data_IF_386592817048
#
_entry.id   IF_386592817048
#
_cell.length_a   1.000
_cell.length_b   1.000
_cell.length_c   1.000
_cell.angle_alpha   90.00
_cell.angle_beta   90.00
_cell.angle_gamma   90.00
#
_symmetry.space_group_name_H-M   'P 1'
#
loop_
_entity.id
_entity.type
_entity.pdbx_description
1 polymer ?
#
# COMPACT_ATOMS: atom_id res chain seq x y z
N UNK A 1 5.77 -19.51 2.98
CA UNK A 1 6.43 -18.48 2.26
C UNK A 1 7.31 -17.36 3.18
N UNK A 2 8.16 -16.61 3.14
CA UNK A 2 8.79 -15.30 3.32
C UNK A 2 8.12 -14.02 2.79
N UNK A 3 7.72 -12.81 3.39
CA UNK A 3 7.64 -11.85 2.48
C UNK A 3 8.41 -11.26 2.43
N UNK A 4 8.91 -10.62 0.84
CA UNK A 4 9.74 -9.76 0.45
C UNK A 4 9.78 -8.74 -0.05
N UNK A 5 10.51 -7.77 0.53
CA UNK A 5 9.99 -5.94 0.67
C UNK A 5 10.74 -5.86 -0.77
N UNK A 6 9.95 -4.50 -1.61
CA UNK A 6 10.92 -3.89 -2.61
C UNK A 6 10.64 -2.84 -2.73
N UNK A 7 12.04 -1.95 -3.11
CA UNK A 7 11.99 -0.81 -3.38
C UNK A 7 10.61 0.09 -3.98
N UNK A 8 9.79 -0.27 -4.88
CA UNK A 8 8.78 0.50 -5.35
C UNK A 8 7.37 0.45 -4.68
N UNK A 9 7.64 0.24 -3.58
CA UNK A 9 6.51 0.10 -2.63
C UNK A 9 5.54 -1.68 -2.62
N UNK A 10 6.30 -2.30 -3.16
CA UNK A 10 5.83 -3.87 -3.37
C UNK A 10 6.28 -5.19 -1.99
N UNK A 11 5.36 -5.91 -2.06
CA UNK A 11 6.27 -7.10 -1.69
C UNK A 11 5.54 -8.04 -2.66
N UNK A 12 6.74 -9.12 -2.48
CA UNK A 12 6.85 -10.50 -3.36
C UNK A 12 6.48 -11.28 -2.27
N UNK A 13 5.57 -12.17 -2.49
CA UNK A 13 5.09 -13.66 -2.11
C UNK A 13 5.04 -14.64 -3.13
N UNK A 14 6.28 -15.58 -3.20
CA UNK A 14 6.10 -16.11 -4.29
C UNK A 14 5.85 -15.79 -5.71
N UNK A 15 5.27 -16.34 -6.38
CA UNK A 15 4.50 -15.75 -7.57
C UNK A 15 3.73 -14.34 -7.69
N UNK A 16 3.24 -13.98 -6.56
CA UNK A 16 2.43 -12.92 -5.68
C UNK A 16 3.54 -11.64 -5.95
N UNK A 17 2.90 -10.39 -6.30
CA UNK A 17 3.57 -9.15 -6.66
C UNK A 17 1.98 -8.51 -5.74
N UNK A 18 2.72 -7.73 -4.62
CA UNK A 18 1.50 -6.90 -3.52
C UNK A 18 1.47 -5.84 -3.47
N UNK A 19 0.78 -4.96 -3.79
CA UNK A 19 0.24 -3.65 -3.51
C UNK A 19 -0.29 -2.81 -2.92
N UNK A 20 -0.10 -1.76 -2.30
CA UNK A 20 -1.81 -1.42 -1.08
C UNK A 20 -1.81 -0.14 -1.67
N UNK A 21 -3.34 0.65 -1.27
CA UNK A 21 -3.62 2.36 -1.27
C UNK A 21 -2.75 3.00 -2.37
N UNK A 22 -3.26 2.68 -4.04
CA UNK A 22 -2.93 3.24 -4.52
C UNK A 22 -4.31 4.73 -4.99
N UNK A 23 -5.34 4.78 -4.28
CA UNK A 23 -6.00 5.75 -3.97
C UNK A 23 -5.85 6.79 -5.09
N UNK A 24 -6.83 5.70 -6.60
CA UNK A 24 -7.11 6.30 -8.07
C UNK A 24 -8.12 7.52 -7.88
N UNK A 25 -8.28 9.16 -8.49
CA UNK A 25 -8.67 10.07 -7.99
C UNK A 25 -8.54 10.79 -6.91
N UNK A 26 -7.54 10.59 -5.73
CA UNK A 26 -7.21 11.27 -4.53
C UNK A 26 -7.01 12.80 -5.17
N UNK A 27 -6.68 13.11 -6.45
CA UNK A 27 -5.96 14.81 -6.67
C UNK A 27 -7.78 15.32 -7.26
N UNK A 28 -8.64 14.79 -7.08
CA UNK A 28 -9.93 15.12 -8.04
C UNK A 28 -10.52 15.18 -6.65
N UNK A 29 -10.55 14.44 -5.21
CA UNK A 29 -10.92 15.06 -3.92
C UNK A 29 -10.41 15.85 -3.36
N UNK A 30 -9.26 16.41 -3.19
CA UNK A 30 -8.29 17.07 -2.59
C UNK A 30 -8.97 18.73 -3.68
N UNK A 31 -9.15 18.40 -4.92
CA UNK A 31 -9.42 19.95 -5.68
C UNK A 31 -10.60 20.26 -5.17
N UNK A 32 -11.69 19.42 -4.66
CA UNK A 32 -13.17 20.04 -4.37
C UNK A 32 -12.81 20.70 -2.99
N UNK A 33 -12.18 19.95 -1.93
CA UNK A 33 -11.54 20.72 -0.76
C UNK A 33 -10.60 22.37 -1.26
N UNK A 34 -10.30 22.43 -2.44
CA UNK A 34 -9.53 23.61 -2.30
C UNK A 34 -8.34 23.46 -2.62
N UNK A 35 -7.38 22.17 -3.18
CA UNK A 35 -6.26 21.87 -3.15
C UNK A 35 -5.91 21.39 -4.35
N UNK A 36 -5.43 21.78 -5.30
CA UNK A 36 -5.15 21.80 -6.57
C UNK A 36 -3.61 20.76 -6.80
N UNK A 37 -3.95 19.41 -6.49
CA UNK A 37 -2.31 18.14 -6.76
C UNK A 37 -2.52 18.02 -8.09
N UNK A 38 -1.58 17.98 -8.72
CA UNK A 38 -0.84 17.55 -9.91
C UNK A 38 -1.57 15.63 -9.88
N UNK A 39 -2.47 15.32 -11.55
CA UNK A 39 -2.42 13.92 -11.59
C UNK A 39 -1.67 13.24 -11.46
N UNK A 40 -1.57 12.27 -11.30
CA UNK A 40 -0.44 10.77 -10.67
C UNK A 40 -1.38 9.58 -11.66
N UNK A 41 -2.37 9.85 -12.11
CA UNK A 41 -3.02 8.48 -12.77
C UNK A 41 -1.51 7.57 -13.80
N UNK A 42 -1.35 8.47 -14.81
CA UNK A 42 0.05 8.02 -15.86
C UNK A 42 1.22 7.77 -15.47
N UNK A 43 1.36 8.18 -14.41
CA UNK A 43 2.72 8.16 -13.56
C UNK A 43 2.51 6.33 -12.51
N UNK A 44 1.73 6.49 -11.92
CA UNK A 44 1.29 5.53 -10.58
C UNK A 44 0.90 4.03 -12.34
N UNK A 45 0.00 3.92 -12.96
CA UNK A 45 0.02 3.19 -14.45
C UNK A 45 2.21 2.59 -14.75
N UNK A 46 2.62 4.06 -15.16
CA UNK A 46 3.75 3.93 -15.97
C UNK A 46 4.58 2.75 -14.85
N UNK A 47 4.66 3.48 -13.45
CA UNK A 47 5.44 2.96 -12.44
C UNK A 47 4.95 1.04 -12.02
N UNK A 48 3.77 0.86 -12.01
CA UNK A 48 3.32 -0.60 -11.91
C UNK A 48 3.84 -0.96 -13.65
N UNK A 49 3.41 -0.38 -14.07
CA UNK A 49 3.44 -1.32 -15.46
C UNK A 49 5.27 -1.87 -15.66
N UNK A 50 6.01 -0.76 -14.99
CA UNK A 50 7.61 -1.41 -15.00
C UNK A 50 8.23 -1.96 -14.15
N UNK A 51 7.98 -2.35 -12.85
CA UNK A 51 7.26 -2.89 -11.86
C UNK A 51 6.68 -4.54 -12.65
N UNK A 52 5.93 -4.71 -12.47
CA UNK A 52 5.34 -5.80 -13.13
C UNK A 52 6.28 -6.41 -14.44
N UNK A 53 6.71 -5.55 -15.28
CA UNK A 53 8.10 -5.88 -16.62
C UNK A 53 9.24 -7.04 -16.00
N UNK A 54 9.59 -6.02 -14.42
CA UNK A 54 10.81 -6.30 -14.01
C UNK A 54 10.57 -7.58 -13.32
N UNK A 55 9.35 -7.48 -12.43
CA UNK A 55 9.64 -8.65 -11.43
C UNK A 55 8.81 -10.00 -12.51
N UNK A 56 7.53 -9.59 -13.22
CA UNK A 56 7.22 -10.87 -13.73
C UNK A 56 6.53 -11.92 -13.15
N UNK A 57 5.39 -11.30 -12.36
CA UNK A 57 4.86 -11.72 -11.52
C UNK A 57 3.57 -12.49 -11.91
N UNK A 58 2.95 -13.63 -11.49
CA UNK A 58 2.08 -14.48 -12.04
C UNK A 58 0.34 -13.47 -11.56
N UNK A 59 0.59 -13.13 -10.45
CA UNK A 59 -0.46 -12.83 -9.66
C UNK A 59 0.06 -11.12 -9.49
N UNK A 60 -0.88 -10.33 -9.45
CA UNK A 60 -0.77 -9.07 -8.93
C UNK A 60 -2.20 -8.95 -7.88
N UNK A 61 -1.31 -8.66 -6.38
CA UNK A 61 -2.62 -8.54 -5.61
C UNK A 61 -2.85 -7.22 -5.31
N UNK A 62 -3.66 -6.37 -5.22
CA UNK A 62 -4.04 -5.13 -4.67
C UNK A 62 -4.81 -5.20 -3.37
N UNK A 63 -4.12 -5.08 -2.45
CA UNK A 63 -4.93 -5.27 -0.70
C UNK A 63 -5.21 -3.61 -0.70
N UNK A 64 -6.34 -3.37 -1.39
CA UNK A 64 -7.51 -2.42 -0.89
C UNK A 64 -6.65 -1.31 -1.49
N UNK A 65 -7.84 0.02 -1.43
CA UNK A 65 -8.00 1.23 -1.52
C UNK A 65 -7.07 1.82 -2.89
N UNK A 66 -7.87 0.88 -3.59
CA UNK A 66 -7.92 1.17 -5.73
C UNK A 66 -8.04 2.37 -5.43
N UNK A 67 -9.46 3.45 -5.23
CA UNK A 67 -9.55 4.25 -5.35
C UNK A 67 -9.82 5.01 -4.48
N UNK A 68 -9.97 6.22 -4.42
CA UNK A 68 -10.41 7.40 -3.46
C UNK A 68 -11.77 7.79 -2.78
N UNK A 69 -12.52 7.79 -4.06
CA UNK A 69 -13.65 8.05 -3.86
C UNK A 69 -14.74 7.29 -3.08
N UNK A 70 -15.76 6.89 -2.46
CA UNK A 70 -16.31 6.02 -2.04
C UNK A 70 -17.36 5.75 -2.85
N UNK A 71 -18.08 6.11 -3.69
CA UNK A 71 -18.59 5.66 -4.77
C UNK A 71 -17.99 6.54 -6.52
N UNK A 72 -17.73 5.53 -7.57
CA UNK A 72 -16.51 5.92 -8.00
C UNK A 72 -17.45 6.93 -9.14
N UNK A 73 -17.14 8.13 -9.35
CA UNK A 73 -17.19 9.05 -10.52
C UNK A 73 -16.77 8.99 -11.56
N UNK A 74 -18.08 8.76 -13.04
CA UNK A 74 -17.44 8.66 -14.32
C UNK A 74 -15.87 8.46 -14.93
N UNK A 75 -14.96 9.54 -14.09
CA UNK A 75 -13.66 9.42 -14.70
C UNK A 75 -13.05 8.04 -13.73
N UNK A 76 -13.12 8.31 -12.78
CA UNK A 76 -12.42 7.16 -11.99
C UNK A 76 -13.05 5.97 -12.38
N UNK A 77 -13.87 5.81 -13.09
CA UNK A 77 -14.33 4.07 -13.44
C UNK A 77 -13.82 4.21 -15.27
N UNK A 78 -13.75 5.34 -15.66
CA UNK A 78 -12.22 4.95 -17.04
C UNK A 78 -11.17 4.76 -16.75
N UNK A 79 -10.63 5.60 -15.52
CA UNK A 79 -9.17 5.28 -15.48
C UNK A 79 -9.08 3.88 -14.75
N UNK A 80 -9.91 3.63 -13.63
CA UNK A 80 -9.84 2.44 -13.36
C UNK A 80 -10.19 0.75 -14.67
N UNK A 81 -10.88 1.02 -15.37
CA UNK A 81 -11.29 0.63 -17.00
C UNK A 81 -9.30 0.60 -17.35
N UNK A 82 -8.86 1.42 -17.43
CA UNK A 82 -7.80 1.81 -18.17
C UNK A 82 -6.64 1.39 -17.34
N UNK A 83 -6.23 1.44 -15.89
CA UNK A 83 -5.39 0.56 -15.63
C UNK A 83 -5.35 -1.17 -15.73
N UNK A 84 -6.76 -1.57 -15.51
CA UNK A 84 -6.96 -3.12 -15.74
C UNK A 84 -6.44 -3.19 -16.98
N UNK A 85 -7.14 -2.71 -18.15
CA UNK A 85 -6.58 -3.15 -19.77
C UNK A 85 -5.20 -2.90 -19.68
N UNK A 86 -4.27 -1.96 -18.91
CA UNK A 86 -2.93 -1.58 -19.19
C UNK A 86 -2.15 -2.68 -18.81
N UNK A 87 -2.67 -3.59 -17.42
CA UNK A 87 -2.13 -4.30 -16.22
C UNK A 87 -2.37 -5.60 -16.84
N UNK A 88 -3.45 -6.05 -17.03
CA UNK A 88 -3.80 -7.34 -17.42
C UNK A 88 -3.03 -8.15 -18.28
N UNK A 89 -2.08 -7.69 -19.35
CA UNK A 89 -1.44 -8.68 -20.52
C UNK A 89 -0.07 -8.54 -19.88
N UNK A 90 0.36 -8.39 -18.54
CA UNK A 90 1.56 -8.38 -18.07
C UNK A 90 1.61 -9.28 -16.85
N UNK A 91 0.13 -9.74 -16.58
CA UNK A 91 0.35 -10.85 -15.60
C UNK A 91 -0.82 -12.07 -15.82
N UNK A 92 -0.87 -12.94 -15.35
CA UNK A 92 -2.09 -14.14 -15.56
C UNK A 92 -3.44 -13.63 -14.62
N UNK A 93 -3.19 -13.10 -13.35
CA UNK A 93 -4.26 -13.18 -12.61
C UNK A 93 -3.85 -11.60 -11.75
N UNK A 94 -5.43 -10.65 -11.56
CA UNK A 94 -5.37 -9.76 -10.62
C UNK A 94 -6.39 -9.91 -9.83
N UNK A 95 -6.13 -9.71 -8.63
CA UNK A 95 -6.54 -9.38 -7.01
C UNK A 95 -7.13 -8.16 -6.84
N UNK A 96 -8.11 -8.05 -6.05
CA UNK A 96 -8.36 -6.74 -5.58
C UNK A 96 -8.73 -7.24 -4.09
N UNK A 97 -8.12 -7.05 -3.14
CA UNK A 97 -8.76 -7.40 -1.70
C UNK A 97 -8.92 -6.28 -1.48
N UNK A 98 -10.69 -6.24 -0.77
CA UNK A 98 -11.47 -5.02 -1.06
C UNK A 98 -10.71 -4.02 0.55
N UNK A 99 -10.44 -2.76 0.05
CA UNK A 99 -10.14 -1.87 1.50
C UNK A 99 -11.36 -1.49 1.42
N UNK A 100 -11.60 -0.15 2.82
CA UNK A 100 -12.57 0.91 2.85
C UNK A 100 -13.51 1.80 1.96
N UNK A 101 -12.44 1.73 0.93
CA UNK A 101 -12.48 3.06 -0.38
C UNK A 101 -13.16 2.39 -1.62
N UNK A 102 -13.17 1.05 -1.46
CA UNK A 102 -13.26 -0.01 -2.72
C UNK A 102 -15.06 -0.59 -3.12
N UNK A 103 -15.51 0.31 -2.32
CA UNK A 103 -17.02 0.52 -2.66
C UNK A 103 -17.61 1.01 -4.15
N UNK A 104 -18.66 -0.05 -4.67
CA UNK A 104 -18.53 -0.12 -6.15
C UNK A 104 -17.56 -0.46 -7.52
N UNK A 105 -16.84 -1.03 -6.25
CA UNK A 105 -15.84 -2.38 -7.94
C UNK A 105 -15.68 -2.72 -8.35
N UNK A 106 -17.58 -3.88 -7.94
CA UNK A 106 -17.93 -4.94 -8.49
C UNK A 106 -17.76 -5.44 -9.64
N UNK A 107 -18.08 -4.22 -10.18
CA UNK A 107 -18.02 -4.42 -12.29
C UNK A 107 -16.88 -4.81 -12.59
N UNK A 108 -15.35 -4.51 -11.92
CA UNK A 108 -14.23 -4.27 -12.74
C UNK A 108 -14.30 -6.40 -12.44
N UNK A 109 -15.08 -6.97 -12.33
CA UNK A 109 -15.26 -8.47 -12.36
C UNK A 109 -15.35 -8.70 -13.44
N UNK A 110 -16.22 -8.12 -14.11
CA UNK A 110 -16.44 -8.24 -15.81
C UNK A 110 -14.85 -7.84 -16.91
N UNK A 111 -14.24 -7.20 -16.23
CA UNK A 111 -13.07 -6.62 -16.77
C UNK A 111 -11.62 -7.75 -16.22
N UNK A 112 -12.07 -9.10 -15.77
CA UNK A 112 -11.37 -10.05 -15.30
C UNK A 112 -10.52 -9.85 -13.92
N UNK A 113 -11.04 -8.68 -12.63
CA UNK A 113 -10.58 -8.60 -11.65
C UNK A 113 -11.08 -9.66 -11.19
N UNK A 114 -10.44 -10.22 -10.08
CA UNK A 114 -11.05 -10.94 -9.32
C UNK A 114 -11.06 -10.03 -7.86
N UNK A 115 -12.10 -9.87 -6.80
CA UNK A 115 -12.51 -9.31 -6.11
C UNK A 115 -12.80 -10.41 -4.83
N UNK A 116 -12.46 -9.88 -3.98
CA UNK A 116 -12.64 -10.70 -2.25
C UNK A 116 -12.30 -9.98 -0.90
N UNK A 117 -12.98 -10.45 -0.04
CA UNK A 117 -12.84 -9.40 0.87
C UNK A 117 -11.62 -9.44 1.87
N UNK A 118 -11.10 -10.90 2.11
CA UNK A 118 -9.69 -11.68 2.60
C UNK A 118 -9.14 -12.70 1.24
N UNK A 119 -7.48 -12.59 1.31
CA UNK A 119 -7.17 -13.81 0.55
C UNK A 119 -6.25 -14.66 1.62
N UNK A 120 -6.15 -15.75 1.57
CA UNK A 120 -5.24 -16.77 2.19
C UNK A 120 -4.07 -17.40 1.01
N UNK A 121 -2.76 -16.85 0.77
CA UNK A 121 -1.66 -16.81 0.27
C UNK A 121 -0.19 -17.42 1.35
N UNK A 122 0.00 -18.87 0.67
CA UNK A 122 1.23 -19.28 1.72
C UNK A 122 1.69 -19.20 2.74
N UNK A 123 0.31 -19.19 3.66
CA UNK A 123 0.28 -19.09 5.18
C UNK A 123 0.43 -17.87 5.98
N UNK A 124 -0.17 -16.65 4.79
CA UNK A 124 -0.86 -15.48 5.18
C UNK A 124 -1.78 -14.65 4.86
N UNK A 125 -2.32 -13.97 5.34
CA UNK A 125 -3.90 -13.83 5.30
C UNK A 125 -3.79 -12.25 4.88
N UNK A 126 -3.99 -11.92 3.57
CA UNK A 126 -4.19 -10.17 2.94
C UNK A 126 -5.43 -10.23 3.56
N UNK A 127 -5.16 -9.27 4.12
CA UNK A 127 -6.42 -7.96 4.64
C UNK A 127 -5.87 -6.74 4.76
N UNK A 128 -7.42 -5.61 4.04
CA UNK A 128 -6.81 -4.00 3.64
C UNK A 128 -6.29 -3.54 5.02
N UNK A 129 -7.11 -4.40 6.36
CA UNK A 129 -6.56 -3.84 7.39
C UNK A 129 -7.11 -2.24 8.68
N UNK A 130 -8.35 -2.38 7.82
CA UNK A 130 -9.39 -1.43 8.02
C UNK A 130 -10.36 -1.58 9.42
N UNK A 131 -10.43 -3.29 9.31
CA UNK A 131 -11.28 -3.81 10.17
C UNK A 131 -10.25 -5.24 10.73
N UNK A 132 -10.09 -5.46 12.36
CA UNK A 132 -9.75 -6.53 13.00
C UNK A 132 -10.57 -7.54 12.45
N UNK A 133 -9.83 -8.89 11.87
CA UNK A 133 -10.16 -10.30 11.30
C UNK A 133 -9.18 -11.05 12.52
N UNK A 134 -9.60 -12.44 12.10
CA UNK A 134 -8.87 -13.01 13.30
C UNK A 134 -8.08 -14.05 12.13
N UNK A 135 -7.31 -14.13 13.06
CA UNK A 135 -6.25 -15.07 12.06
C UNK A 135 -4.50 -15.11 12.41
N UNK A 136 -3.52 -15.66 12.25
CA UNK A 136 -1.87 -15.89 12.75
C UNK A 136 -1.00 -14.97 12.12
N UNK A 137 -1.38 -14.42 10.83
CA UNK A 137 -0.23 -13.89 10.05
C UNK A 137 -0.65 -13.20 9.18
N UNK A 138 -0.89 -11.56 9.31
CA UNK A 138 -1.51 -10.51 8.43
C UNK A 138 -0.30 -9.83 6.98
N UNK A 139 -1.01 -9.94 6.21
CA UNK A 139 -0.37 -8.65 5.38
C UNK A 139 -1.34 -7.54 4.85
N UNK A 140 -1.03 -6.13 5.54
CA UNK A 140 -2.33 -5.31 5.24
C UNK A 140 -1.45 -4.17 4.59
N UNK A 141 -2.52 -3.42 4.28
CA UNK A 141 -2.33 -1.61 3.63
C UNK A 141 -2.66 -0.43 4.86
N UNK A 142 -3.64 0.04 4.43
CA UNK A 142 -4.48 1.18 5.01
C UNK A 142 -3.97 1.82 6.28
N UNK A 143 -2.52 1.28 6.99
CA UNK A 143 -2.28 2.36 7.94
C UNK A 143 -1.23 3.81 7.23
N UNK A 144 -0.88 2.64 5.72
CA UNK A 144 0.34 3.59 4.89
C UNK A 144 1.30 3.88 5.82
N UNK A 145 2.43 3.29 6.48
CA UNK A 145 3.33 3.30 7.22
C UNK A 145 4.06 4.47 6.90
N UNK A 146 4.28 5.28 7.24
CA UNK A 146 5.39 6.25 6.91
C UNK A 146 6.24 7.05 8.33
N UNK A 147 7.15 7.97 8.07
CA UNK A 147 8.28 8.35 8.87
C UNK A 147 8.71 9.85 8.70
N UNK A 148 8.41 10.67 9.57
CA UNK A 148 9.86 11.60 9.81
C UNK A 148 10.41 12.15 10.38
N UNK A 149 11.53 12.63 9.21
CA UNK A 149 13.15 12.49 9.24
C UNK A 149 13.19 13.83 9.42
N UNK A 150 14.16 14.03 10.50
CA UNK A 150 14.71 15.90 10.79
C UNK A 150 15.99 15.98 10.27
N UNK A 151 16.35 16.57 9.51
CA UNK A 151 17.75 17.00 8.89
C UNK A 151 18.29 17.97 9.93
N UNK A 152 20.12 18.15 9.63
CA UNK A 152 20.79 18.65 10.52
C UNK A 152 20.48 20.77 10.54
N UNK A 153 19.55 20.79 9.69
CA UNK A 153 19.57 22.05 8.89
C UNK A 153 18.19 22.21 9.57
N UNK A 154 17.04 21.75 10.18
CA UNK A 154 15.57 21.25 10.73
C UNK A 154 14.75 20.63 9.81
N UNK A 155 15.00 20.73 8.76
CA UNK A 155 14.31 20.46 7.30
C UNK A 155 13.35 18.71 7.66
N UNK A 156 12.42 18.92 7.47
CA UNK A 156 11.75 17.78 7.66
C UNK A 156 11.03 17.14 6.51
N UNK A 157 11.24 15.80 6.30
CA UNK A 157 11.54 14.71 5.29
C UNK A 157 10.41 13.80 6.24
N UNK A 158 9.31 13.53 4.38
CA UNK A 158 8.48 12.31 5.54
C UNK A 158 8.38 11.09 4.12
N UNK A 159 8.64 9.76 4.74
CA UNK A 159 9.25 9.05 4.02
C UNK A 159 8.40 8.09 4.10
N UNK A 160 7.72 7.09 3.23
CA UNK A 160 7.11 5.46 3.34
C UNK A 160 7.81 4.87 3.95
N UNK A 161 7.48 3.58 4.56
CA UNK A 161 8.12 2.79 5.06
C UNK A 161 7.43 1.31 5.29
N UNK A 162 7.96 0.15 4.86
CA UNK A 162 7.29 -0.92 5.63
C UNK A 162 7.89 -1.27 7.50
N UNK A 163 6.61 -2.29 7.72
CA UNK A 163 6.81 -2.52 8.76
C UNK A 163 6.66 -4.14 9.09
N UNK A 164 7.51 -4.69 9.67
CA UNK A 164 7.49 -6.03 9.15
C UNK A 164 8.05 -6.46 10.59
N UNK A 165 7.13 -7.74 10.51
CA UNK A 165 7.38 -8.77 11.82
C UNK A 165 7.02 -10.38 11.22
N UNK A 166 7.51 -11.27 12.08
CA UNK A 166 7.01 -12.68 11.75
C UNK A 166 5.81 -12.94 11.22
N UNK A 167 4.70 -12.35 12.02
CA UNK A 167 3.14 -12.21 11.92
C UNK A 167 2.40 -11.39 11.24
N UNK A 168 3.06 -9.57 10.94
CA UNK A 168 2.60 -8.61 10.21
C UNK A 168 2.96 -7.87 9.53
N UNK A 169 3.31 -7.96 8.23
CA UNK A 169 3.50 -6.88 7.54
C UNK A 169 2.67 -6.13 6.83
N UNK A 170 2.82 -4.68 7.18
CA UNK A 170 2.56 -3.38 6.90
C UNK A 170 2.78 -2.92 5.87
N UNK A 171 2.28 -2.70 4.32
CA UNK A 171 2.28 -2.09 3.32
C UNK A 171 2.45 -0.47 3.13
N UNK A 172 3.91 0.01 3.02
CA UNK A 172 3.62 1.20 2.68
C UNK A 172 2.48 1.90 1.59
N UNK A 173 1.81 2.83 1.56
CA UNK A 173 1.05 3.45 0.19
C UNK A 173 1.81 3.19 -1.34
N UNK A 174 1.27 2.67 -2.14
CA UNK A 174 1.79 3.24 -3.86
C UNK A 174 1.26 3.88 -4.21
N UNK A 175 0.61 4.86 -3.83
CA UNK A 175 0.38 6.41 -4.23
C UNK A 175 1.45 7.31 -4.21
N UNK A 176 2.14 7.96 -4.99
CA UNK A 176 2.32 9.21 -5.01
C UNK A 176 2.08 10.27 -3.20
N UNK A 177 0.58 10.34 -3.55
CA UNK A 177 -0.34 11.30 -2.87
C UNK A 177 -0.93 10.71 -1.76
N UNK A 178 -1.03 9.64 -1.02
CA UNK A 178 -1.14 8.81 -0.13
C UNK A 178 0.04 9.07 0.80
N UNK A 179 0.73 9.89 1.12
CA UNK A 179 2.11 10.15 2.42
C UNK A 179 2.10 9.33 3.02
N UNK A 180 0.57 8.66 3.68
CA UNK A 180 0.71 7.85 4.36
C UNK A 180 0.52 8.28 5.91
N UNK A 181 0.59 7.55 7.16
CA UNK A 181 0.26 8.10 8.53
C UNK A 181 2.19 7.89 9.23
N UNK A 182 2.34 8.69 9.74
CA UNK A 182 3.87 9.31 10.78
C UNK A 182 3.08 8.04 12.18
N UNK A 183 3.92 6.56 12.12
CA UNK A 183 3.33 5.36 12.77
C UNK A 183 4.56 5.76 13.98
N UNK A 184 4.82 6.86 13.84
CA UNK A 184 5.76 7.40 15.74
C UNK A 184 4.68 8.35 16.35
N UNK A 185 3.89 8.69 16.08
CA UNK A 185 2.54 9.89 16.62
C UNK A 185 1.36 9.39 16.32
N UNK A 186 0.96 8.71 15.37
CA UNK A 186 -0.22 8.38 15.09
C UNK A 186 -0.84 7.11 14.63
N UNK A 187 -1.32 6.27 15.34
CA UNK A 187 -1.80 4.73 14.18
C UNK A 187 -2.96 4.70 14.15
N UNK A 188 -3.72 4.61 12.90
CA UNK A 188 -5.00 4.48 12.75
C UNK A 188 -5.25 2.95 12.30
N UNK A 189 -4.81 2.18 12.04
CA UNK A 189 -4.88 0.70 12.00
C UNK A 189 -4.84 -0.03 13.34
N UNK A 190 -6.68 -0.40 13.16
CA UNK A 190 -6.83 -1.81 14.89
C UNK A 190 -6.07 -2.56 14.93
N UNK A 191 -5.12 -3.05 13.73
CA UNK A 191 -3.82 -3.81 13.95
C UNK A 191 -2.77 -3.76 14.43
N UNK A 192 -2.27 -2.44 14.46
CA UNK A 192 -0.89 -2.12 15.06
C UNK A 192 -1.49 -1.19 16.29
N UNK A 193 -2.75 -1.29 16.43
CA UNK A 193 -3.16 -1.15 17.86
C UNK A 193 -3.73 -2.36 18.62
N UNK A 194 -3.58 -3.07 18.22
CA UNK A 194 -4.16 -4.69 18.67
C UNK A 194 -2.86 -5.79 19.30
N UNK A 195 -1.60 -5.50 18.10
CA UNK A 195 -0.48 -6.24 18.06
C UNK A 195 0.49 -5.48 18.77
N UNK A 196 1.63 -5.88 19.29
CA UNK A 196 2.27 -5.30 19.75
C UNK A 196 3.43 -5.17 18.28
N UNK A 197 4.17 -4.18 17.95
CA UNK A 197 4.72 -3.81 16.81
C UNK A 197 6.19 -2.92 16.83
N UNK A 198 6.32 -3.48 18.25
CA UNK A 198 7.63 -2.67 18.69
C UNK A 198 8.92 -3.40 18.24
N UNK A 199 8.41 -4.60 18.53
CA UNK A 199 9.97 -5.04 17.50
C UNK A 199 9.94 -5.58 16.22
N UNK A 200 8.83 -4.64 15.39
CA UNK A 200 8.67 -4.85 14.46
C UNK A 200 9.91 -4.29 13.44
N UNK A 201 10.63 -4.62 12.24
CA UNK A 201 11.73 -4.20 11.82
C UNK A 201 10.71 -2.95 10.56
N UNK A 202 11.24 -1.93 10.28
CA UNK A 202 11.30 -0.80 9.86
C UNK A 202 12.07 -0.42 8.51
N UNK A 203 11.62 -0.86 7.36
CA UNK A 203 12.17 -0.89 5.71
C UNK A 203 11.99 0.73 5.25
N UNK A 204 12.81 1.51 4.95
CA UNK A 204 12.70 2.83 4.20
C UNK A 204 12.63 2.63 2.48
N UNK A 205 11.47 2.59 1.52
CA UNK A 205 12.20 2.25 0.27
C UNK A 205 12.91 3.75 -0.19
N UNK A 206 13.79 3.69 -0.89
CA UNK A 206 14.81 5.39 -1.27
C UNK A 206 15.15 4.64 -2.76
N UNK A 207 14.67 5.41 -3.48
CA UNK A 207 14.50 4.97 -5.33
C UNK A 207 15.01 3.54 -5.39
N UNK A 208 16.17 2.96 -5.70
CA UNK A 208 16.19 1.06 -5.97
C UNK A 208 16.69 0.56 -4.61
N UNK A 209 17.01 1.08 -3.99
CA UNK A 209 17.15 0.77 -2.29
C UNK A 209 16.02 0.77 -0.70
N UNK A 210 16.40 -0.56 -0.33
CA UNK A 210 15.64 -0.54 0.99
C UNK A 210 16.54 -0.67 1.69
N UNK A 211 16.26 0.21 3.08
CA UNK A 211 16.91 1.05 3.75
C UNK A 211 16.36 0.70 5.36
N UNK A 212 17.32 -0.29 5.69
CA UNK A 212 16.99 -1.00 7.60
C UNK A 212 16.97 0.25 8.35
N UNK A 213 16.12 0.48 8.95
CA UNK A 213 15.81 1.69 10.15
C UNK A 213 16.16 1.14 11.87
N UNK A 214 15.86 -0.40 11.42
CA UNK A 214 15.89 -1.47 12.99
C UNK A 214 14.76 -1.20 13.61
N UNK A 215 14.44 -1.86 14.74
CA UNK A 215 13.10 -1.55 15.07
C UNK A 215 12.52 -0.72 15.30
N UNK A 216 10.86 -0.87 15.53
CA UNK A 216 10.04 0.18 15.49
C UNK A 216 10.47 1.32 16.99
N UNK A 217 10.24 0.10 17.40
CA UNK A 217 10.67 0.44 19.20
C UNK A 217 12.68 1.55 19.73
N UNK A 218 12.94 1.19 18.84
CA UNK A 218 14.56 1.83 18.95
C UNK A 218 14.19 3.20 18.28
N UNK A 219 13.68 2.70 16.95
CA UNK A 219 13.33 3.92 16.37
C UNK A 219 13.06 5.52 16.84
N UNK A 220 11.66 4.83 17.65
CA UNK A 220 10.87 5.79 18.93
C UNK A 220 11.57 6.37 19.64
N UNK A 221 12.60 5.53 19.86
CA UNK A 221 13.43 5.94 21.20
C UNK A 221 14.49 7.04 20.60
N UNK A 222 15.05 6.66 19.32
CA UNK A 222 16.50 7.92 18.76
C UNK A 222 15.78 9.25 18.45
N UNK A 223 14.82 8.96 18.07
CA UNK A 223 13.72 10.28 17.61
C UNK A 223 13.01 11.21 18.27
N UNK A 224 12.89 10.21 19.15
CA UNK A 224 11.99 11.10 20.65
C UNK A 224 13.33 12.05 21.33
N UNK A 225 14.37 11.77 20.92
CA UNK A 225 15.54 12.66 21.93
C UNK A 225 16.11 13.47 21.13
N UNK A 226 15.72 13.85 19.52
CA UNK A 226 16.05 14.78 18.73
C UNK A 226 14.89 15.72 18.14
#
# INVERSE_FOLDING_TARGET
>A
MKPEPLPDKALRLGSALIIADLHLGYEVSMAREGFYLPRVFHEVVGQLKTLLKREKPKILIIDGDLKHSFIPEWREREELKTLVDEISPLVDEIVLVRGNHDVGTLWLKESGVEIVDELELHGWKLVHGHKLVEGERFIIGHEHPAIRLRDEVGALIKVPAFIMSDNLVVLPAFSPWAYGNDVLREIVSPFLRAYDVTGSRVLVPLEDDLLDFGSLGRLTQVLKNL
#
